data_IF_132067896074
#
_entry.id   IF_132067896074
#
_cell.length_a   1.000
_cell.length_b   1.000
_cell.length_c   1.000
_cell.angle_alpha   90.00
_cell.angle_beta   90.00
_cell.angle_gamma   90.00
#
_symmetry.space_group_name_H-M   'P 1'
#
loop_
_entity.id
_entity.type
_entity.pdbx_description
1 polymer ?
#
# COMPACT_ATOMS: atom_id res chain seq x y z
N UNK A 1 10.05 -2.19 22.04
CA UNK A 1 9.93 -3.46 20.71
C UNK A 1 10.28 -3.56 20.10
N UNK A 2 10.59 -5.39 18.89
CA UNK A 2 10.69 -5.25 17.86
C UNK A 2 9.43 -5.68 17.18
N UNK A 3 9.74 -5.46 15.66
CA UNK A 3 8.77 -5.92 14.86
C UNK A 3 8.53 -7.30 14.88
N UNK A 4 7.95 -8.07 14.66
CA UNK A 4 7.29 -9.59 14.70
C UNK A 4 8.00 -10.06 13.58
N UNK A 5 7.71 -9.02 12.47
CA UNK A 5 8.50 -9.54 11.03
C UNK A 5 8.66 -8.52 10.27
N UNK A 6 10.16 -8.44 11.26
CA UNK A 6 10.95 -7.47 10.42
C UNK A 6 11.45 -8.03 9.10
N UNK A 7 11.53 -9.31 8.29
CA UNK A 7 12.37 -9.60 7.22
C UNK A 7 10.92 -8.83 6.24
N UNK A 8 10.03 -8.29 6.14
CA UNK A 8 9.18 -7.24 5.05
C UNK A 8 9.86 -6.31 5.07
N UNK A 9 10.40 -5.56 5.45
CA UNK A 9 11.11 -4.43 5.86
C UNK A 9 12.77 -4.15 6.11
N UNK A 10 13.60 -3.76 5.15
CA UNK A 10 14.76 -3.35 4.22
C UNK A 10 15.47 -1.89 4.64
N UNK A 11 16.44 -1.87 5.24
CA UNK A 11 17.13 -0.60 5.14
C UNK A 11 18.37 -0.54 3.70
N UNK A 12 18.96 0.88 3.51
CA UNK A 12 18.99 1.16 2.05
C UNK A 12 20.30 0.29 2.46
N UNK A 13 21.11 0.82 3.35
CA UNK A 13 22.49 -0.13 3.53
C UNK A 13 22.46 -1.53 2.95
N UNK A 14 21.26 -2.64 3.30
CA UNK A 14 21.25 -3.77 2.85
C UNK A 14 20.82 -3.70 1.47
N UNK A 15 19.59 -3.03 0.61
CA UNK A 15 20.25 -2.93 -0.52
C UNK A 15 21.06 -2.42 -1.35
N UNK A 16 21.84 -1.28 -1.11
CA UNK A 16 23.38 -1.15 -1.56
C UNK A 16 24.17 -2.45 -1.68
N UNK A 17 24.23 -3.13 -0.68
CA UNK A 17 24.76 -4.35 -0.74
C UNK A 17 24.41 -5.50 -1.68
N UNK A 18 22.99 -5.42 -1.85
CA UNK A 18 22.16 -6.43 -2.58
C UNK A 18 21.82 -6.52 -3.98
N UNK A 19 22.33 -4.73 -4.43
CA UNK A 19 21.66 -4.21 -5.57
C UNK A 19 22.19 -5.24 -6.82
N UNK A 20 23.41 -5.67 -6.75
CA UNK A 20 24.30 -6.85 -8.16
C UNK A 20 23.60 -7.76 -7.70
N UNK A 21 22.79 -8.57 -7.06
CA UNK A 21 22.65 -10.07 -6.74
C UNK A 21 21.45 -10.18 -7.93
N UNK A 22 21.52 -11.66 -8.59
CA UNK A 22 20.77 -12.10 -9.63
C UNK A 22 19.37 -12.53 -9.41
N UNK A 23 19.32 -12.76 -8.05
CA UNK A 23 18.09 -12.84 -7.41
C UNK A 23 17.46 -11.78 -7.07
N UNK A 24 17.30 -10.56 -7.20
CA UNK A 24 16.96 -9.29 -6.77
C UNK A 24 16.04 -8.43 -7.50
N UNK A 25 14.54 -8.14 -7.34
CA UNK A 25 14.47 -7.23 -8.63
C UNK A 25 14.07 -6.06 -7.84
N UNK A 26 14.48 -4.99 -8.11
CA UNK A 26 14.32 -3.94 -7.63
C UNK A 26 12.81 -3.06 -8.18
N UNK A 27 12.30 -2.39 -7.65
CA UNK A 27 11.04 -2.01 -8.45
C UNK A 27 10.13 -0.94 -7.82
N UNK A 28 10.20 0.35 -8.48
CA UNK A 28 9.88 1.34 -8.39
C UNK A 28 8.07 1.49 -8.31
N UNK A 29 7.62 1.79 -7.98
CA UNK A 29 5.94 1.65 -7.18
C UNK A 29 5.65 2.70 -7.06
N UNK A 30 5.81 4.11 -7.84
CA UNK A 30 5.76 5.46 -7.12
C UNK A 30 4.02 5.80 -8.50
N UNK A 31 3.27 6.18 -8.12
CA UNK A 31 2.24 6.53 -8.61
C UNK A 31 1.52 7.83 -8.18
N UNK A 32 0.51 8.51 -8.71
CA UNK A 32 -0.05 9.86 -8.43
C UNK A 32 -1.10 9.95 -8.08
N UNK A 33 -1.78 10.75 -7.03
CA UNK A 33 -3.26 11.25 -7.09
C UNK A 33 -3.11 12.64 -7.59
N UNK A 34 -3.19 12.94 -8.65
CA UNK A 34 -3.14 14.31 -9.10
C UNK A 34 -5.15 14.76 -9.07
N UNK A 35 -5.13 16.15 -9.07
CA UNK A 35 -6.41 16.86 -9.27
C UNK A 35 -6.58 16.58 -10.64
N UNK A 36 -8.41 15.81 -10.53
CA UNK A 36 -8.86 15.85 -12.15
C UNK A 36 -9.65 16.69 -12.25
N UNK A 37 -9.22 18.70 -11.63
CA UNK A 37 -10.19 19.64 -12.29
C UNK A 37 -11.67 19.79 -12.00
N UNK A 38 -12.23 18.49 -11.50
CA UNK A 38 -13.50 18.84 -11.04
C UNK A 38 -13.64 18.92 -9.85
N UNK A 39 -12.94 18.44 -8.90
CA UNK A 39 -13.14 18.52 -7.32
C UNK A 39 -12.96 16.77 -6.72
N UNK A 40 -12.48 16.18 -7.85
CA UNK A 40 -11.40 14.66 -7.59
C UNK A 40 -10.19 14.60 -7.61
N UNK A 41 -10.18 13.46 -7.94
CA UNK A 41 -8.79 12.18 -8.30
C UNK A 41 -8.56 11.97 -9.23
N UNK A 42 -7.67 12.16 -10.11
CA UNK A 42 -7.13 11.33 -11.11
C UNK A 42 -5.52 10.55 -11.09
N UNK A 43 -5.90 8.89 -11.73
CA UNK A 43 -4.56 8.13 -10.97
C UNK A 43 -3.91 8.61 -12.23
N UNK A 44 -2.30 8.91 -11.74
CA UNK A 44 -1.07 9.32 -12.53
C UNK A 44 0.24 8.46 -12.78
N UNK A 45 0.61 7.30 -13.42
CA UNK A 45 1.60 6.40 -13.29
C UNK A 45 3.03 7.40 -12.91
N UNK A 46 3.69 7.07 -12.35
CA UNK A 46 5.01 7.89 -11.90
C UNK A 46 6.49 6.94 -12.99
N UNK A 47 6.12 6.73 -14.22
CA UNK A 47 7.25 6.07 -14.84
C UNK A 47 7.84 7.42 -15.71
N UNK A 48 7.22 8.34 -15.42
CA UNK A 48 7.99 10.09 -16.00
C UNK A 48 8.90 10.30 -14.82
N UNK A 49 8.68 9.95 -13.62
CA UNK A 49 9.57 10.27 -12.18
C UNK A 49 10.74 9.51 -12.61
N UNK A 50 10.29 8.01 -12.68
CA UNK A 50 11.53 6.81 -12.88
C UNK A 50 12.24 6.94 -13.79
N UNK A 51 11.92 7.70 -15.13
CA UNK A 51 13.09 7.66 -16.34
C UNK A 51 14.03 8.61 -15.96
N UNK A 52 13.14 9.66 -15.14
CA UNK A 52 14.45 10.88 -14.74
C UNK A 52 15.33 10.65 -13.82
N UNK A 53 15.11 10.18 -12.56
CA UNK A 53 15.57 9.15 -11.40
C UNK A 53 15.52 8.34 -10.95
N UNK A 54 16.22 7.17 -10.76
CA UNK A 54 15.70 5.75 -10.07
C UNK A 54 17.02 5.59 -8.89
N UNK A 55 16.54 4.11 -8.43
CA UNK A 55 17.50 3.95 -7.75
C UNK A 55 18.62 2.97 -9.17
N UNK A 56 20.14 2.71 -8.58
CA UNK A 56 19.89 1.86 -10.65
C UNK A 56 19.61 0.25 -10.16
N UNK A 57 19.66 0.28 -11.72
CA UNK A 57 19.02 -1.25 -11.19
C UNK A 57 17.33 -1.72 -11.27
N UNK A 58 16.46 -0.80 -10.77
CA UNK A 58 15.15 -1.12 -10.67
C UNK A 58 14.51 -0.79 -11.71
N UNK A 59 13.33 -1.37 -12.17
CA UNK A 59 12.61 -1.45 -12.90
C UNK A 59 11.35 -0.27 -12.34
N UNK A 60 10.23 -0.29 -13.17
CA UNK A 60 9.28 0.51 -12.94
C UNK A 60 7.74 -0.67 -12.51
N UNK A 61 7.23 -0.79 -11.79
CA UNK A 61 5.89 -1.80 -11.52
C UNK A 61 4.86 -0.84 -11.65
N UNK A 62 4.38 -0.23 -12.91
CA UNK A 62 3.33 0.65 -13.09
C UNK A 62 1.76 0.07 -11.80
N UNK A 63 1.21 0.37 -11.11
CA UNK A 63 -0.12 0.21 -10.76
C UNK A 63 -1.01 0.86 -11.12
N UNK A 64 -1.00 1.87 -12.08
CA UNK A 64 -2.04 2.57 -13.26
C UNK A 64 -2.62 1.93 -14.29
N UNK A 65 -1.66 1.43 -14.69
CA UNK A 65 -1.60 0.97 -15.71
C UNK A 65 -1.52 -0.91 -16.27
N UNK A 66 -0.65 -1.66 -15.41
CA UNK A 66 -0.33 -2.53 -15.35
C UNK A 66 -0.90 -3.07 -14.16
N UNK A 67 -0.75 -3.21 -13.49
CA UNK A 67 -1.52 -3.99 -12.10
C UNK A 67 -2.98 -3.57 -11.11
N UNK A 68 -3.37 -2.62 -12.18
CA UNK A 68 -5.12 -2.48 -11.28
C UNK A 68 -6.37 -2.90 -12.62
N UNK A 69 -7.16 -3.26 -12.43
CA UNK A 69 -8.19 -3.38 -13.14
C UNK A 69 -8.86 -2.42 -14.25
N UNK A 70 -8.40 -2.63 -15.49
CA UNK A 70 -8.98 -1.24 -15.92
C UNK A 70 -10.73 -1.34 -16.80
N UNK A 71 -11.22 -2.63 -16.18
CA UNK A 71 -12.94 -2.55 -16.02
C UNK A 71 -13.60 -2.10 -14.96
N UNK A 72 -12.87 -1.83 -13.78
CA UNK A 72 -13.11 -2.05 -13.07
C UNK A 72 -14.06 -0.14 -12.60
N UNK A 73 -14.86 -0.10 -11.72
CA UNK A 73 -15.68 1.09 -11.82
C UNK A 73 -14.90 2.04 -10.99
N UNK A 74 -13.85 1.99 -9.86
CA UNK A 74 -13.23 2.23 -9.09
C UNK A 74 -12.00 2.21 -9.52
N UNK A 75 -10.74 3.55 -9.31
CA UNK A 75 -9.64 3.16 -9.33
C UNK A 75 -8.57 2.20 -8.61
N UNK A 76 -7.58 1.68 -8.98
CA UNK A 76 -6.74 0.74 -8.46
C UNK A 76 -7.48 -0.61 -7.37
N UNK A 77 -8.34 -0.91 -8.25
CA UNK A 77 -8.87 -1.98 -8.00
C UNK A 77 -7.87 -3.63 -8.31
N UNK A 78 -7.88 -4.22 -7.30
CA UNK A 78 -7.35 -5.56 -7.57
C UNK A 78 -7.46 -5.90 -9.34
N UNK A 79 -6.66 -6.19 -9.78
CA UNK A 79 -6.44 -7.04 -11.17
C UNK A 79 -6.67 -8.52 -10.92
N UNK A 80 -7.62 -8.91 -12.34
CA UNK A 80 -7.80 -10.03 -12.41
C UNK A 80 -6.26 -11.13 -12.09
N UNK A 81 -6.21 -12.53 -11.32
CA UNK A 81 -5.09 -13.40 -11.17
C UNK A 81 -4.42 -13.22 -12.73
N UNK A 82 -4.45 -13.16 -13.94
CA UNK A 82 -3.93 -13.80 -15.08
C UNK A 82 -3.30 -12.20 -15.53
N UNK A 83 -3.74 -11.16 -14.96
CA UNK A 83 -3.14 -9.89 -15.50
C UNK A 83 -2.02 -9.53 -14.63
N UNK A 84 -2.47 -10.30 -13.68
CA UNK A 84 -1.27 -9.58 -12.33
C UNK A 84 -0.07 -10.36 -12.45
N UNK A 85 -0.30 -11.82 -12.76
CA UNK A 85 0.80 -13.32 -13.10
C UNK A 85 1.18 -12.73 -14.23
N UNK A 86 0.66 -12.18 -15.48
CA UNK A 86 1.49 -11.90 -16.70
C UNK A 86 2.50 -10.58 -16.75
N UNK A 87 2.10 -9.62 -15.42
CA UNK A 87 2.97 -8.20 -15.13
C UNK A 87 4.16 -8.73 -14.14
N UNK A 88 3.59 -9.12 -13.52
CA UNK A 88 5.25 -10.50 -12.26
C UNK A 88 5.86 -11.05 -13.07
N UNK A 89 5.51 -11.54 -14.09
CA UNK A 89 6.40 -12.84 -15.05
C UNK A 89 6.92 -11.38 -16.04
N UNK A 90 6.62 -10.30 -16.74
CA UNK A 90 7.54 -8.94 -16.92
C UNK A 90 7.88 -8.77 -16.13
N UNK A 91 8.14 -8.27 -15.33
CA UNK A 91 8.90 -7.59 -14.15
C UNK A 91 10.01 -8.25 -13.79
N UNK A 92 9.98 -9.63 -14.13
CA UNK A 92 11.16 -10.68 -13.71
C UNK A 92 11.25 -11.68 -12.83
N UNK A 93 9.84 -11.65 -11.45
CA UNK A 93 9.14 -12.15 -10.32
C UNK A 93 9.13 -13.59 -11.04
N UNK A 94 9.54 -14.32 -9.68
CA UNK A 94 9.73 -16.13 -10.19
C UNK A 94 10.33 -16.77 -8.87
N UNK A 95 10.13 -17.90 -8.51
CA UNK A 95 10.27 -18.75 -7.66
C UNK A 95 11.14 -18.72 -6.90
N UNK A 96 12.45 -17.93 -7.65
CA UNK A 96 13.60 -17.63 -7.41
C UNK A 96 14.07 -16.55 -7.14
N UNK A 97 12.95 -15.60 -6.89
CA UNK A 97 13.69 -13.90 -6.77
C UNK A 97 12.79 -13.78 -5.42
N UNK A 98 13.67 -12.50 -5.26
CA UNK A 98 13.18 -11.60 -3.93
C UNK A 98 13.35 -10.43 -4.56
N UNK A 99 11.91 -9.80 -4.23
CA UNK A 99 11.45 -8.55 -4.67
C UNK A 99 11.70 -7.05 -3.11
N UNK A 100 12.33 -6.14 -4.18
CA UNK A 100 12.36 -4.98 -2.87
C UNK A 100 10.83 -3.46 -3.85
N UNK A 101 10.71 -3.54 -3.27
CA UNK A 101 9.60 -2.15 -3.78
C UNK A 101 10.08 -0.98 -3.14
N UNK A 102 9.66 -0.02 -3.68
CA UNK A 102 10.08 1.47 -2.85
C UNK A 102 9.21 2.09 -3.81
N UNK A 103 8.92 4.08 -2.88
CA UNK A 103 7.93 4.47 -3.76
C UNK A 103 9.08 5.72 -3.61
N UNK A 104 8.97 7.21 -4.26
CA UNK A 104 9.52 8.38 -3.85
C UNK A 104 8.54 9.42 -3.28
N UNK A 105 7.52 8.78 -2.47
CA UNK A 105 6.78 9.28 -1.50
C UNK A 105 6.61 8.86 -0.28
N UNK A 106 5.46 8.61 0.04
CA UNK A 106 5.35 8.33 1.92
C UNK A 106 5.49 6.50 1.97
N UNK A 107 5.63 5.77 0.81
CA UNK A 107 5.60 4.31 1.24
C UNK A 107 4.33 3.66 0.28
N UNK A 108 3.24 4.57 0.67
CA UNK A 108 2.02 3.51 0.46
C UNK A 108 1.81 3.36 -0.88
N UNK A 109 2.63 3.63 -1.90
CA UNK A 109 2.30 2.81 -3.48
C UNK A 109 3.21 1.70 -2.95
N UNK A 110 4.48 1.62 -2.90
CA UNK A 110 4.89 0.01 -2.51
C UNK A 110 4.59 -0.80 -1.42
N UNK A 111 3.68 -0.67 -0.12
CA UNK A 111 3.10 -1.14 0.14
C UNK A 111 1.81 -2.05 -0.40
N UNK A 112 1.04 -1.24 -1.36
CA UNK A 112 -0.06 -1.64 -2.24
C UNK A 112 0.25 -3.10 -2.72
N UNK A 113 1.61 -2.60 -3.77
CA UNK A 113 1.82 -3.83 -4.28
C UNK A 113 2.12 -4.29 -3.67
N UNK A 114 3.44 -4.60 -2.34
CA UNK A 114 3.63 -5.35 -1.26
C UNK A 114 2.54 -6.58 -0.99
N UNK A 115 1.22 -5.83 -0.79
CA UNK A 115 0.23 -6.58 -0.26
C UNK A 115 -0.83 -7.06 -1.41
N UNK A 116 -0.56 -6.85 -2.43
CA UNK A 116 -0.98 -7.72 -3.94
C UNK A 116 0.14 -8.75 -4.14
N UNK A 117 1.19 -8.53 -3.83
CA UNK A 117 2.14 -9.57 -4.00
C UNK A 117 1.83 -10.86 -2.71
N UNK A 118 1.49 -10.37 -1.76
CA UNK A 118 0.59 -11.44 -0.86
C UNK A 118 -0.20 -11.97 -1.28
N UNK A 119 -1.08 -11.73 -1.15
CA UNK A 119 -2.60 -11.63 -1.53
C UNK A 119 -2.67 -12.88 -3.19
N UNK A 120 -2.07 -12.87 -3.36
CA UNK A 120 -1.28 -13.86 -5.03
C UNK A 120 -0.08 -14.98 -4.57
N UNK A 121 -0.12 -14.74 -3.09
CA UNK A 121 0.90 -15.52 -2.56
C UNK A 121 2.57 -16.05 -3.03
N UNK A 122 2.63 -14.23 -2.53
CA UNK A 122 4.17 -13.92 -2.83
C UNK A 122 4.54 -13.29 -1.74
N UNK A 123 5.52 -13.84 -1.03
CA UNK A 123 6.42 -13.45 0.19
C UNK A 123 7.38 -13.18 0.34
N UNK A 124 8.39 -13.43 -0.66
CA UNK A 124 9.56 -12.88 -0.66
C UNK A 124 9.55 -11.50 -1.56
N UNK A 125 8.87 -10.59 -0.48
CA UNK A 125 9.09 -9.23 -0.90
C UNK A 125 9.04 -8.40 -0.18
N UNK A 126 10.04 -7.58 -0.40
CA UNK A 126 10.51 -6.61 1.05
C UNK A 126 9.70 -4.95 0.93
N UNK A 127 9.65 -4.16 1.59
CA UNK A 127 9.35 -2.66 1.21
C UNK A 127 10.83 -1.98 1.67
N UNK A 128 11.38 -1.03 1.09
CA UNK A 128 12.16 0.11 1.20
C UNK A 128 12.16 1.13 2.49
N UNK A 129 12.74 0.85 3.17
CA UNK A 129 12.41 1.76 4.79
C UNK A 129 12.74 2.96 4.15
N UNK A 130 12.00 4.00 4.11
CA UNK A 130 12.34 5.47 3.77
C UNK A 130 12.36 5.96 2.06
N UNK A 131 12.24 4.60 1.61
CA UNK A 131 11.91 4.84 -0.25
C UNK A 131 13.41 5.56 -0.73
N UNK A 132 13.06 6.30 -1.98
CA UNK A 132 13.94 6.57 -2.61
C UNK A 132 14.15 8.51 -2.17
N UNK A 133 13.51 8.77 -1.06
CA UNK A 133 13.76 9.67 -0.47
C UNK A 133 14.75 9.29 0.27
N UNK A 134 14.74 8.59 1.48
CA UNK A 134 16.05 8.18 2.37
C UNK A 134 17.22 7.68 1.25
N UNK A 135 16.95 7.24 0.16
CA UNK A 135 18.14 6.75 -0.31
C UNK A 135 19.18 8.02 -1.34
N UNK A 136 17.92 9.11 -1.16
CA UNK A 136 19.02 10.74 -1.86
C UNK A 136 19.34 11.30 -1.00
N UNK A 137 18.74 11.13 0.52
CA UNK A 137 19.32 12.13 1.70
C UNK A 137 20.47 11.75 1.79
N UNK A 138 21.13 10.05 1.99
CA UNK A 138 22.13 9.24 1.99
C UNK A 138 23.10 9.90 1.11
N UNK A 139 22.91 10.49 -0.05
CA UNK A 139 24.08 10.61 -1.16
C UNK A 139 23.81 9.71 -2.12
N UNK A 140 23.07 8.44 -1.66
CA UNK A 140 23.43 7.42 -3.14
C UNK A 140 23.14 7.66 -4.15
N UNK A 141 24.00 6.90 -5.19
CA UNK A 141 23.63 6.84 -6.39
C UNK A 141 22.72 6.55 -7.50
N UNK A 142 22.24 7.63 -8.05
CA UNK A 142 21.20 7.44 -8.43
C UNK A 142 21.49 6.89 -10.69
N UNK A 143 20.72 6.60 -10.94
CA UNK A 143 20.29 6.35 -12.62
C UNK A 143 19.26 6.83 -12.80
N UNK A 144 19.55 7.08 -14.43
CA UNK A 144 18.94 7.76 -15.75
C UNK A 144 18.48 6.50 -16.76
N UNK A 145 19.00 5.55 -16.18
CA UNK A 145 19.46 4.22 -17.33
C UNK A 145 18.12 3.17 -17.42
N UNK A 146 17.42 3.38 -17.85
CA UNK A 146 16.01 2.10 -18.00
C UNK A 146 16.49 0.65 -17.72
N UNK A 147 16.35 -0.14 -16.56
CA UNK A 147 16.19 -1.38 -16.41
C UNK A 147 15.29 -2.14 -16.36
N UNK A 148 15.76 -3.25 -17.11
CA UNK A 148 14.41 -4.36 -16.69
C UNK A 148 15.16 -6.22 -17.01
N UNK A 149 14.37 -6.58 -16.52
CA UNK A 149 14.64 -8.01 -15.69
C UNK A 149 14.51 -8.74 -16.73
N UNK A 150 15.02 -9.57 -16.85
CA UNK A 150 14.94 -10.90 -17.97
C UNK A 150 13.00 -11.75 -17.46
N UNK A 151 12.05 -11.84 -18.10
CA UNK A 151 10.84 -12.34 -18.07
C UNK A 151 10.74 -13.89 -17.23
N UNK A 152 10.03 -14.02 -16.08
CA UNK A 152 10.12 -15.20 -15.36
C UNK A 152 8.96 -15.95 -15.50
N UNK A 153 9.09 -17.26 -14.74
CA UNK A 153 7.22 -17.36 -14.62
C UNK A 153 6.61 -16.95 -13.03
N UNK A 154 5.64 -16.29 -13.03
CA UNK A 154 4.91 -16.42 -11.60
C UNK A 154 3.77 -17.22 -11.54
N UNK A 155 3.92 -17.93 -10.66
CA UNK A 155 2.61 -18.64 -10.21
C UNK A 155 1.54 -18.19 -9.06
N UNK A 156 0.63 -17.88 -9.64
CA UNK A 156 -0.35 -16.50 -8.26
C UNK A 156 -1.03 -18.31 -7.78
N UNK A 157 -1.28 -17.90 -6.51
CA UNK A 157 -2.25 -18.62 -5.68
C UNK A 157 -2.50 -18.16 -4.12
N UNK A 158 -3.67 -17.37 -5.15
CA UNK A 158 -4.95 -16.22 -4.83
C UNK A 158 -5.15 -17.06 -2.84
N UNK A 159 -5.15 -15.95 -1.76
CA UNK A 159 -5.20 -16.34 -0.65
C UNK A 159 -6.43 -15.64 -0.34
N UNK A 160 -7.57 -16.51 0.32
CA UNK A 160 -8.60 -15.55 1.23
C UNK A 160 -8.32 -15.00 2.20
N UNK A 161 -9.03 -13.90 2.85
CA UNK A 161 -9.23 -13.01 3.74
C UNK A 161 -8.41 -11.70 4.51
N UNK A 162 -7.60 -11.77 3.50
CA UNK A 162 -6.43 -10.05 2.99
C UNK A 162 -7.05 -9.64 2.35
N UNK A 163 -8.04 -9.47 1.49
CA UNK A 163 -9.13 -8.25 1.21
C UNK A 163 -11.03 -8.48 1.87
N UNK A 164 -11.62 -7.72 1.89
CA UNK A 164 -13.20 -6.76 2.45
C UNK A 164 -13.71 -6.79 1.28
N UNK A 165 -15.05 -6.41 1.14
CA UNK A 165 -15.63 -6.17 0.78
C UNK A 165 -16.92 -5.47 1.28
N UNK A 166 -17.63 -4.83 0.74
CA UNK A 166 -18.38 -3.84 1.29
C UNK A 166 -19.65 -4.59 2.36
N UNK A 167 -19.64 -6.04 2.03
CA UNK A 167 -20.35 -6.26 2.94
C UNK A 167 -20.13 -6.62 3.87
N UNK A 168 -18.93 -7.42 4.03
CA UNK A 168 -18.17 -7.35 5.23
C UNK A 168 -17.61 -6.19 6.35
N UNK A 169 -17.33 -5.08 5.25
CA UNK A 169 -17.11 -4.20 6.59
C UNK A 169 -18.45 -3.64 7.19
N UNK A 170 -20.00 -3.69 5.81
CA UNK A 170 -21.14 -3.40 6.95
C UNK A 170 -21.53 -3.99 8.31
N UNK A 171 -21.50 -5.65 8.33
CA UNK A 171 -21.48 -6.34 9.21
C UNK A 171 -20.94 -6.08 10.32
N UNK A 172 -19.55 -5.78 10.02
CA UNK A 172 -18.40 -5.22 11.01
C UNK A 172 -18.57 -4.20 11.83
N UNK A 173 -19.11 -2.90 11.49
CA UNK A 173 -19.49 -1.73 11.71
C UNK A 173 -20.41 -1.97 12.56
N UNK A 174 -21.54 -2.85 12.48
CA UNK A 174 -22.93 -3.42 13.49
C UNK A 174 -22.57 -3.92 14.04
N UNK A 175 -21.75 -5.08 14.28
CA UNK A 175 -21.19 -6.03 15.27
C UNK A 175 -20.43 -5.65 16.42
N UNK A 176 -19.75 -4.85 16.08
CA UNK A 176 -18.36 -4.57 16.81
C UNK A 176 -17.19 -5.24 16.91
N UNK A 177 -17.12 -6.45 16.60
CA UNK A 177 -16.38 -7.25 16.68
C UNK A 177 -14.89 -7.57 16.16
N UNK A 178 -15.22 -6.55 15.00
CA UNK A 178 -13.98 -5.92 13.93
C UNK A 178 -13.14 -4.83 14.18
N UNK A 179 -12.50 -4.24 14.21
CA UNK A 179 -11.58 -2.94 14.12
C UNK A 179 -11.53 -2.91 12.67
N UNK A 180 -12.42 -1.11 12.47
CA UNK A 180 -12.54 -0.98 11.18
C UNK A 180 -11.68 0.56 11.01
N UNK A 181 -10.34 0.65 10.21
CA UNK A 181 -9.78 1.90 10.55
C UNK A 181 -9.60 2.36 9.34
N UNK A 182 -9.57 3.67 9.48
CA UNK A 182 -9.55 4.44 8.37
C UNK A 182 -8.12 5.12 8.16
N UNK A 183 -7.57 4.99 7.00
CA UNK A 183 -6.13 5.37 6.78
C UNK A 183 -5.85 6.78 6.28
N UNK A 184 -7.03 7.46 5.86
CA UNK A 184 -6.91 8.41 5.48
C UNK A 184 -6.59 9.85 6.65
N UNK A 185 -6.39 11.07 6.09
CA UNK A 185 -5.83 12.19 7.22
C UNK A 185 -7.02 12.56 8.00
N UNK A 186 -6.86 13.00 9.21
CA UNK A 186 -7.52 13.08 9.95
C UNK A 186 -8.68 14.15 9.75
N UNK A 187 -8.41 15.26 9.03
CA UNK A 187 -9.71 16.32 7.88
C UNK A 187 -10.41 15.30 7.16
N UNK A 188 -9.79 14.19 6.47
CA UNK A 188 -10.95 13.86 5.35
C UNK A 188 -11.82 12.71 6.82
N UNK A 189 -11.01 11.94 7.51
CA UNK A 189 -11.96 11.23 8.49
C UNK A 189 -13.02 11.96 9.46
N UNK A 190 -13.02 13.50 9.25
CA UNK A 190 -13.89 14.46 10.11
C UNK A 190 -14.99 14.89 8.73
N UNK A 191 -14.36 14.89 7.59
CA UNK A 191 -15.22 14.94 6.86
C UNK A 191 -14.58 17.31 6.62
N UNK A 192 -13.89 17.51 6.83
CA UNK A 192 -13.62 18.85 7.48
C UNK A 192 -12.42 19.84 5.85
N UNK A 193 -12.06 18.40 5.11
CA UNK A 193 -10.89 18.46 4.26
C UNK A 193 -10.35 17.37 3.74
N UNK A 194 -9.69 17.73 2.53
CA UNK A 194 -9.08 16.70 1.88
C UNK A 194 -9.61 16.47 0.47
N UNK A 195 -9.03 15.11 -0.11
CA UNK A 195 -9.76 14.63 -1.36
C UNK A 195 -11.27 14.40 -1.08
N UNK A 196 -12.05 14.46 -1.90
CA UNK A 196 -13.74 13.55 -2.35
C UNK A 196 -13.59 13.03 -2.81
N UNK A 197 -14.22 11.63 -2.20
CA UNK A 197 -14.96 10.41 -2.63
C UNK A 197 -16.05 10.74 -3.06
N UNK A 198 -17.28 11.70 -2.71
CA UNK A 198 -18.67 11.49 -2.57
C UNK A 198 -18.97 12.47 -1.46
N UNK A 199 -19.68 11.89 -0.13
CA UNK A 199 -20.11 12.33 0.84
C UNK A 199 -18.74 12.54 1.71
N UNK A 200 -18.38 13.79 2.24
CA UNK A 200 -17.38 14.17 3.67
C UNK A 200 -17.66 13.36 4.20
N UNK A 201 -16.27 12.92 5.28
CA UNK A 201 -16.25 12.12 6.32
C UNK A 201 -15.65 10.78 6.37
N UNK A 202 -16.14 9.64 7.17
CA UNK A 202 -16.22 8.39 7.46
C UNK A 202 -17.17 7.60 7.39
N UNK A 203 -17.35 6.07 7.27
CA UNK A 203 -17.77 4.85 7.43
C UNK A 203 -18.04 5.10 8.89
N UNK A 204 -19.27 5.11 9.36
CA UNK A 204 -19.84 4.79 10.86
C UNK A 204 -18.75 3.90 11.20
N UNK A 205 -18.90 4.47 12.88
CA UNK A 205 -18.37 3.33 13.97
C UNK A 205 -17.21 3.10 13.79
N UNK A 206 -15.85 3.77 12.98
CA UNK A 206 -14.47 3.63 12.18
C UNK A 206 -14.38 4.81 12.98
N UNK A 207 -12.72 3.69 13.21
CA UNK A 207 -11.11 4.61 13.91
C UNK A 207 -10.21 5.04 12.73
N UNK A 208 -9.50 5.92 13.52
CA UNK A 208 -8.84 7.18 12.28
C UNK A 208 -7.13 6.76 12.75
N UNK A 209 -6.36 5.87 12.16
CA UNK A 209 -4.94 5.68 11.72
C UNK A 209 -4.39 6.26 10.70
N UNK A 210 -4.07 7.84 10.66
CA UNK A 210 -3.28 8.20 9.27
C UNK A 210 -2.51 7.40 9.04
N UNK A 211 -2.49 6.96 7.20
CA UNK A 211 -1.43 6.28 6.92
C UNK A 211 -0.14 7.29 7.09
N UNK A 212 0.21 8.67 6.43
CA UNK A 212 0.78 9.86 6.70
C UNK A 212 1.29 10.09 8.12
N UNK A 213 1.09 9.27 9.12
CA UNK A 213 1.33 9.91 10.22
C UNK A 213 2.50 8.14 10.82
N UNK A 214 2.28 7.50 10.10
CA UNK A 214 3.67 6.17 10.32
C UNK A 214 4.79 6.34 10.16
N UNK A 215 5.09 7.31 9.82
CA UNK A 215 6.44 7.57 9.22
C UNK A 215 6.92 9.24 9.33
N UNK A 216 8.28 9.63 9.60
CA UNK A 216 9.40 10.04 10.01
C UNK A 216 8.83 11.28 8.97
N UNK A 217 8.54 12.51 8.93
CA UNK A 217 8.26 13.45 7.74
C UNK A 217 9.24 13.90 7.16
N UNK A 218 10.43 14.04 8.31
CA UNK A 218 11.81 14.20 7.21
C UNK A 218 12.53 13.09 6.58
N UNK A 219 12.39 11.98 7.29
CA UNK A 219 13.06 11.12 6.42
C UNK A 219 12.49 9.79 5.31
N UNK A 220 11.07 9.79 5.79
CA UNK A 220 9.67 8.86 5.52
C UNK A 220 10.65 7.39 6.02
N UNK A 221 11.44 7.37 6.80
CA UNK A 221 11.42 6.36 7.46
C UNK A 221 10.10 6.08 8.41
N UNK A 222 9.76 4.73 8.66
CA UNK A 222 8.33 4.13 9.30
C UNK A 222 9.17 4.20 11.47
N UNK A 223 7.83 4.79 12.10
CA UNK A 223 8.21 5.35 13.19
C UNK A 223 8.60 4.17 14.17
N UNK A 224 9.53 3.95 14.93
CA UNK A 224 9.98 3.15 16.17
C UNK A 224 8.19 1.41 16.17
N UNK A 225 8.74 0.42 16.28
CA UNK A 225 7.77 -0.09 16.99
C UNK A 225 6.79 -0.54 17.77
N UNK A 226 7.62 0.24 18.79
CA UNK A 226 6.90 0.92 19.95
C UNK A 226 5.77 1.77 19.57
N UNK A 227 6.21 3.00 19.18
CA UNK A 227 5.02 3.91 18.46
C UNK A 227 4.35 3.39 17.47
N UNK A 228 4.07 2.70 17.11
CA UNK A 228 3.52 2.17 15.68
C UNK A 228 2.53 1.57 16.49
N UNK A 229 2.90 0.36 17.02
CA UNK A 229 1.92 -0.15 18.04
C UNK A 229 0.99 0.66 18.69
N UNK A 230 1.81 1.54 20.05
CA UNK A 230 0.78 2.19 20.40
C UNK A 230 -0.51 3.17 19.62
N UNK A 231 -0.33 3.81 18.78
CA UNK A 231 -0.91 4.15 17.38
C UNK A 231 -1.96 3.42 17.27
N UNK A 232 -1.85 2.39 17.03
CA UNK A 232 -2.83 0.91 16.56
C UNK A 232 -3.54 0.69 17.98
N UNK A 233 -2.88 0.51 18.71
CA UNK A 233 -3.78 0.02 20.05
C UNK A 233 -4.22 1.43 20.73
N UNK A 234 -4.27 2.65 20.81
CA UNK A 234 -5.17 3.49 20.90
C UNK A 234 -6.26 3.73 20.14
N UNK A 235 -6.16 2.98 18.94
CA UNK A 235 -7.23 3.13 17.95
C UNK A 235 -8.33 1.94 18.37
N UNK A 236 -7.83 1.04 18.68
CA UNK A 236 -8.94 -0.03 19.98
C UNK A 236 -8.40 -1.37 18.85
N UNK A 237 -7.38 -1.07 18.15
CA UNK A 237 -6.86 -2.28 17.16
C UNK A 237 -6.28 -3.71 18.06
N UNK A 238 -6.85 -4.73 18.51
CA UNK A 238 -6.70 -6.20 19.06
C UNK A 238 -5.44 -7.27 18.39
N UNK A 239 -4.89 -7.25 18.54
CA UNK A 239 -4.01 -8.49 17.38
C UNK A 239 -4.74 -10.07 17.66
N UNK A 240 -5.49 -10.29 18.32
CA UNK A 240 -6.35 -11.49 18.64
C UNK A 240 -7.62 -10.96 17.52
N UNK A 241 -8.25 -10.39 17.45
CA UNK A 241 -9.09 -9.72 16.75
C UNK A 241 -9.00 -9.26 14.89
N UNK A 242 -9.96 -9.28 14.52
CA UNK A 242 -9.77 -8.58 13.06
C UNK A 242 -9.71 -7.35 12.90
N UNK A 243 -8.81 -6.72 12.02
CA UNK A 243 -8.86 -5.79 11.48
C UNK A 243 -9.02 -5.36 9.87
N UNK A 244 -9.51 -4.68 9.44
CA UNK A 244 -9.63 -3.74 8.64
C UNK A 244 -9.57 -2.67 8.05
N UNK A 245 -8.50 -2.65 7.09
CA UNK A 245 -8.18 -1.02 6.83
C UNK A 245 -8.66 -0.94 5.63
N UNK A 246 -9.39 0.88 5.91
CA UNK A 246 -9.87 1.66 4.38
C UNK A 246 -9.20 2.95 4.10
N UNK A 247 -9.30 3.50 2.86
CA UNK A 247 -8.79 4.45 2.49
C UNK A 247 -9.72 5.18 1.70
N UNK A 248 -9.29 6.12 0.77
CA UNK A 248 -10.20 6.46 -0.53
C UNK A 248 -10.14 5.14 -1.50
N UNK A 249 -8.99 4.37 -1.90
CA UNK A 249 -9.00 3.27 -2.82
C UNK A 249 -7.97 2.20 -2.02
N UNK A 250 -7.92 2.14 -1.57
CA UNK A 250 -6.91 0.41 -0.98
C UNK A 250 -5.51 1.41 -1.19
N UNK A 251 -4.88 2.59 -0.95
CA UNK A 251 -3.86 2.43 -1.09
C UNK A 251 -2.86 2.77 0.49
N UNK A 252 -3.57 4.04 0.98
CA UNK A 252 -3.02 4.05 2.46
C UNK A 252 -3.48 3.13 3.16
N UNK A 253 -4.43 2.55 3.04
CA UNK A 253 -4.94 1.38 3.75
C UNK A 253 -4.02 -0.11 3.75
N UNK A 254 -3.38 -0.25 2.56
CA UNK A 254 -2.54 -1.29 2.29
C UNK A 254 -1.30 -0.94 2.90
N UNK A 255 -0.62 0.67 3.88
CA UNK A 255 0.37 0.54 4.35
C UNK A 255 0.13 0.30 5.97
N UNK A 256 -1.08 0.70 6.59
CA UNK A 256 -1.67 0.82 7.79
C UNK A 256 -1.52 -1.36 7.84
N UNK A 257 -2.03 -1.80 6.54
CA UNK A 257 -2.13 -3.54 6.73
C UNK A 257 -0.36 -3.78 6.79
N UNK A 258 -0.12 -3.42 5.60
CA UNK A 258 1.63 -3.45 6.28
C UNK A 258 2.15 -3.32 7.81
N UNK A 259 2.22 -2.31 8.15
CA UNK A 259 2.91 -2.07 9.41
C UNK A 259 1.82 -2.74 10.37
N UNK A 260 0.72 -3.44 10.25
CA UNK A 260 -0.02 -4.14 11.16
C UNK A 260 0.83 -5.74 11.07
N UNK A 261 1.01 -6.53 9.45
CA UNK A 261 1.87 -7.49 9.49
C UNK A 261 3.17 -7.32 10.22
N UNK A 262 3.57 -6.38 9.97
CA UNK A 262 5.05 -6.36 11.01
C UNK A 262 4.93 -6.23 12.32
N UNK A 263 3.70 -5.57 13.06
CA UNK A 263 3.39 -5.47 14.43
C UNK A 263 3.25 -7.03 14.79
N UNK A 264 2.69 -7.70 13.82
CA UNK A 264 2.30 -9.40 14.03
C UNK A 264 1.13 -9.84 13.90
N UNK A 265 0.03 -8.53 13.77
CA UNK A 265 -1.28 -9.07 13.41
C UNK A 265 -1.83 -9.79 12.07
N UNK A 266 -2.24 -11.32 12.64
CA UNK A 266 -2.47 -11.97 11.67
C UNK A 266 -3.60 -11.93 10.75
N UNK A 267 -4.66 -11.35 11.57
CA UNK A 267 -6.02 -11.35 10.77
C UNK A 267 -6.26 -10.14 9.95
N UNK A 268 -5.89 -9.75 9.29
CA UNK A 268 -5.49 -8.35 8.66
C UNK A 268 -6.51 -8.13 7.33
N UNK A 269 -7.08 -7.17 7.02
CA UNK A 269 -7.64 -7.25 5.79
C UNK A 269 -7.70 -5.58 4.67
N UNK A 270 -7.66 -5.27 3.45
CA UNK A 270 -8.09 -4.11 3.35
C UNK A 270 -9.50 -4.26 2.30
N UNK A 271 -10.06 -3.30 2.76
CA UNK A 271 -11.21 -2.92 2.31
C UNK A 271 -11.03 -1.74 1.06
N UNK A 272 -10.77 -2.77 -0.32
CA UNK A 272 -10.32 -1.93 -1.64
C UNK A 272 -10.81 -0.77 -2.36
N UNK A 273 -12.29 -0.92 -2.36
CA UNK A 273 -12.93 0.08 -2.82
C UNK A 273 -13.23 1.31 -2.54
N UNK A 274 -12.91 0.90 -0.95
CA UNK A 274 -12.85 2.18 0.03
C UNK A 274 -14.22 3.38 0.31
N UNK A 275 -13.70 4.34 0.32
CA UNK A 275 -14.34 5.83 0.10
C UNK A 275 -14.66 5.89 -0.97
N UNK A 276 -14.25 5.20 -2.28
CA UNK A 276 -14.83 5.42 -3.79
C UNK A 276 -16.13 4.88 -4.23
N UNK A 277 -16.09 3.67 -2.87
CA UNK A 277 -17.90 2.49 -3.34
C UNK A 277 -18.57 3.30 -2.08
N UNK A 278 -17.74 3.47 -1.15
CA UNK A 278 -19.32 3.70 -0.03
C UNK A 278 -19.41 5.14 0.26
N UNK A 279 -18.87 6.16 -0.08
CA UNK A 279 -18.98 7.54 0.08
C UNK A 279 -20.08 8.05 -1.71
N UNK A 280 -20.17 6.53 -2.24
CA UNK A 280 -21.07 7.31 -3.56
C UNK A 280 -22.59 6.64 -3.13
N UNK A 281 -22.40 5.79 -2.41
CA UNK A 281 -24.15 4.92 -1.98
C UNK A 281 -24.38 5.33 -0.84
N UNK A 282 -25.83 6.12 -1.12
CA UNK A 282 -26.57 7.20 0.57
C UNK A 282 -27.34 5.85 0.75
N UNK A 283 -27.25 4.63 0.32
CA UNK A 283 -27.69 3.66 1.66
C UNK A 283 -26.66 3.19 2.87
N UNK A 284 -25.46 3.54 2.39
CA UNK A 284 -24.75 3.18 3.26
C UNK A 284 -24.29 4.50 4.09
N UNK A 285 -23.77 3.78 5.76
CA UNK A 285 -23.82 4.66 7.13
C UNK A 285 -22.62 5.53 6.76
N UNK A 286 -22.29 6.65 6.93
CA UNK A 286 -21.66 8.05 6.89
C UNK A 286 -21.54 8.31 8.24
N UNK A 287 -20.59 8.95 9.06
CA UNK A 287 -20.47 9.84 10.40
C UNK A 287 -19.15 11.22 9.98
N UNK A 288 -20.08 12.19 10.06
CA UNK A 288 -19.57 13.50 10.10
C UNK A 288 -18.92 14.31 11.09
N UNK A 289 -18.22 14.85 11.45
CA UNK A 289 -17.47 15.42 12.95
C UNK A 289 -16.80 14.43 13.41
#
# INVERSE_FOLDING_TARGET
MAFKHPQFLVETDWLAEHLNNDDIRVLDCTAFNMPDGKGGIRAESGRASWEIEHIPGSGHADLVNDLSDQNASFRYMLPPVEQFAKAMSGYGIGANTRVVLYDSTSGSWATRIWWMLRIFGFDATYVLNGGLHKWKLENRALSTSPSTYPPAIFHAKPRTGLMADRLEVLAAIEDGSTCVINALSKDQHLGTGGANYGRPGRISNTVNVPAGDLTDPETHVYLSPDQLADRFANAGADKESRVIAYCGGGIAASNDAFILTLLGYENVAVYDASMSEWAGDPSLPMQFG
#
